data_IF_142863953939
#
_entry.id   IF_142863953939
#
_cell.length_a   1.000
_cell.length_b   1.000
_cell.length_c   1.000
_cell.angle_alpha   90.00
_cell.angle_beta   90.00
_cell.angle_gamma   90.00
#
_symmetry.space_group_name_H-M   'P 1'
#
loop_
_entity.id
_entity.type
_entity.pdbx_description
1 polymer ?
#
# COMPACT_ATOMS: atom_id res chain seq x y z
N UNK A 1 7.42 -16.71 -25.58
CA UNK A 1 8.87 -16.68 -25.73
C UNK A 1 8.59 -15.23 -24.68
N UNK A 2 8.65 -15.21 -22.99
CA UNK A 2 8.62 -13.88 -22.02
C UNK A 2 10.25 -13.58 -22.84
N UNK A 3 10.21 -12.13 -22.41
CA UNK A 3 11.20 -11.42 -23.10
C UNK A 3 12.10 -10.89 -21.93
N UNK A 4 13.25 -11.95 -21.61
CA UNK A 4 14.39 -11.63 -20.42
C UNK A 4 14.18 -10.11 -19.61
N UNK A 5 14.31 -8.83 -20.44
CA UNK A 5 14.32 -7.85 -20.14
C UNK A 5 12.54 -7.38 -19.57
N UNK A 6 11.29 -7.90 -19.56
CA UNK A 6 10.19 -7.71 -19.29
C UNK A 6 10.33 -8.34 -17.79
N UNK A 7 10.60 -9.66 -17.74
CA UNK A 7 11.48 -10.36 -16.95
C UNK A 7 12.19 -9.43 -15.53
N UNK A 8 13.06 -8.52 -15.80
CA UNK A 8 13.19 -7.77 -14.90
C UNK A 8 12.82 -6.55 -14.68
N UNK A 9 12.53 -5.89 -15.56
CA UNK A 9 11.49 -5.21 -15.09
C UNK A 9 10.06 -5.25 -14.07
N UNK A 10 9.82 -6.66 -13.71
CA UNK A 10 8.76 -6.92 -12.97
C UNK A 10 9.16 -7.27 -11.68
N UNK A 11 10.06 -7.76 -11.53
CA UNK A 11 11.10 -8.14 -10.33
C UNK A 11 11.34 -7.23 -9.36
N UNK A 12 11.71 -6.53 -9.66
CA UNK A 12 12.18 -5.05 -8.93
C UNK A 12 10.29 -4.63 -7.91
N UNK A 13 9.49 -4.57 -8.48
CA UNK A 13 8.48 -4.24 -8.25
C UNK A 13 7.79 -4.97 -7.70
N UNK A 14 7.91 -6.58 -7.51
CA UNK A 14 7.36 -7.46 -7.25
C UNK A 14 8.23 -7.84 -5.89
N UNK A 15 9.30 -7.49 -5.90
CA UNK A 15 10.06 -7.71 -4.55
C UNK A 15 9.91 -6.69 -3.39
N UNK A 16 9.75 -5.03 -4.25
CA UNK A 16 9.25 -4.46 -3.01
C UNK A 16 7.63 -4.21 -2.70
N UNK A 17 6.97 -5.09 -3.41
CA UNK A 17 5.25 -5.78 -3.18
C UNK A 17 5.25 -6.89 -2.16
N UNK A 18 6.53 -7.73 -2.44
CA UNK A 18 6.69 -8.52 -1.17
C UNK A 18 7.56 -7.89 0.54
N UNK A 19 8.18 -6.84 0.16
CA UNK A 19 8.83 -6.39 1.40
C UNK A 19 7.80 -5.43 1.93
N UNK A 20 6.26 -4.80 1.42
CA UNK A 20 5.58 -4.24 2.05
C UNK A 20 4.35 -5.37 2.93
N UNK A 21 4.11 -6.54 2.01
CA UNK A 21 3.36 -7.63 3.18
C UNK A 21 4.34 -7.51 4.18
N UNK A 22 5.99 -8.08 4.50
CA UNK A 22 6.43 -8.09 5.42
C UNK A 22 6.39 -6.97 6.64
N UNK A 23 6.26 -6.14 5.97
CA UNK A 23 5.90 -4.60 7.02
C UNK A 23 4.69 -4.69 7.42
N UNK A 24 3.51 -5.39 6.54
CA UNK A 24 2.69 -5.22 7.31
C UNK A 24 2.31 -5.89 8.05
N UNK A 25 2.53 -7.45 7.80
CA UNK A 25 2.27 -8.28 8.85
C UNK A 25 2.93 -8.54 9.89
N UNK A 26 4.35 -7.73 10.24
CA UNK A 26 5.21 -7.45 11.62
C UNK A 26 4.20 -6.82 12.03
N UNK A 27 3.54 -5.30 12.02
CA UNK A 27 2.36 -4.80 12.77
C UNK A 27 1.24 -5.15 12.90
N UNK A 28 0.77 -6.37 12.16
CA UNK A 28 -0.40 -7.21 12.40
C UNK A 28 -0.19 -8.76 13.65
N UNK A 29 1.36 -8.98 13.46
CA UNK A 29 2.12 -9.89 14.58
C UNK A 29 2.12 -8.97 15.92
N UNK A 30 2.64 -7.83 15.54
CA UNK A 30 2.83 -6.95 16.93
C UNK A 30 2.03 -7.44 18.32
N UNK A 31 2.79 -7.86 19.92
CA UNK A 31 1.78 -8.04 20.95
C UNK A 31 1.26 -9.65 20.34
N UNK A 32 1.15 -10.23 19.72
CA UNK A 32 0.35 -11.27 19.62
C UNK A 32 0.37 -12.62 19.51
N UNK A 33 2.06 -13.00 19.92
CA UNK A 33 2.64 -13.82 20.46
C UNK A 33 3.48 -13.82 21.90
N UNK A 34 3.47 -14.41 22.86
CA UNK A 34 4.11 -14.52 23.99
C UNK A 34 5.86 -14.51 23.93
N UNK A 35 6.62 -13.22 23.68
CA UNK A 35 7.87 -13.08 24.32
C UNK A 35 8.26 -12.82 22.75
N UNK A 36 8.69 -11.93 22.22
CA UNK A 36 9.45 -12.11 20.91
C UNK A 36 10.13 -10.58 21.12
N UNK A 37 11.69 -10.79 21.45
CA UNK A 37 12.53 -9.45 21.91
C UNK A 37 11.73 -8.47 20.44
N UNK A 38 11.75 -8.52 19.19
CA UNK A 38 11.78 -8.33 17.97
C UNK A 38 10.35 -7.88 17.97
N UNK A 39 9.23 -8.16 17.69
CA UNK A 39 7.33 -7.95 18.23
C UNK A 39 6.98 -7.44 19.29
N UNK A 40 7.57 -7.62 20.37
CA UNK A 40 7.43 -6.77 21.46
C UNK A 40 7.64 -5.62 21.86
N UNK A 41 9.15 -4.86 21.11
CA UNK A 41 9.19 -3.70 20.84
C UNK A 41 8.28 -2.68 19.93
N UNK A 42 7.27 -3.33 19.01
CA UNK A 42 6.49 -3.19 18.15
C UNK A 42 5.46 -2.54 18.59
N UNK A 43 5.80 -1.77 19.82
CA UNK A 43 4.26 -1.12 19.93
C UNK A 43 4.16 0.62 19.79
N UNK A 44 2.60 0.77 19.34
CA UNK A 44 2.47 2.43 18.86
C UNK A 44 3.03 3.45 20.22
N UNK A 45 2.15 3.31 21.41
CA UNK A 45 2.21 3.53 22.71
C UNK A 45 2.38 2.62 24.16
N UNK A 46 3.69 2.49 24.52
CA UNK A 46 4.16 2.64 26.09
C UNK A 46 3.94 3.24 26.81
N UNK A 47 2.97 3.09 28.36
CA UNK A 47 2.50 3.67 28.80
C UNK A 47 3.41 3.20 30.34
N UNK A 48 3.79 3.89 31.06
CA UNK A 48 4.57 3.49 32.37
C UNK A 48 3.73 4.21 33.88
N UNK A 49 3.75 3.41 34.60
CA UNK A 49 2.75 3.93 35.86
C UNK A 49 3.88 3.50 37.37
N UNK A 50 4.92 2.79 36.84
CA UNK A 50 5.51 3.09 38.50
C UNK A 50 5.84 4.18 39.01
N UNK A 51 5.83 5.19 38.56
CA UNK A 51 5.96 6.67 39.15
C UNK A 51 5.31 7.40 39.77
N UNK A 52 3.89 6.74 40.00
CA UNK A 52 2.86 7.61 40.64
C UNK A 52 3.06 8.03 41.50
N UNK A 53 2.72 9.34 41.64
CA UNK A 53 2.66 10.27 42.74
C UNK A 53 1.58 10.63 43.30
N UNK A 54 1.90 9.30 44.30
CA UNK A 54 0.43 9.22 44.99
C UNK A 54 0.21 10.19 46.01
N UNK A 55 0.18 11.53 45.81
CA UNK A 55 -0.03 12.57 46.73
C UNK A 55 -1.30 12.17 48.10
N UNK A 56 -0.94 11.61 49.14
CA UNK A 56 -1.63 11.14 50.17
C UNK A 56 -3.28 11.07 49.99
N UNK A 57 -3.67 10.58 48.67
CA UNK A 57 -5.25 10.19 48.91
C UNK A 57 -5.84 9.62 49.46
N UNK A 58 -5.21 8.58 50.55
CA UNK A 58 -5.71 7.51 51.56
C UNK A 58 -6.88 7.98 52.06
N UNK A 59 -7.21 9.33 52.51
CA UNK A 59 -8.16 9.83 53.74
C UNK A 59 -9.21 10.71 53.22
N UNK A 60 -9.34 10.94 51.79
CA UNK A 60 -10.00 12.01 51.27
C UNK A 60 -11.48 11.39 50.38
N UNK A 61 -11.55 10.22 50.80
CA UNK A 61 -13.13 9.60 49.92
C UNK A 61 -14.53 10.03 51.00
N UNK A 62 -14.07 11.23 51.85
CA UNK A 62 -15.63 11.87 52.20
C UNK A 62 -15.60 12.99 52.48
N UNK A 63 -14.48 14.25 51.61
CA UNK A 63 -14.64 15.20 51.90
C UNK A 63 -14.94 16.35 50.66
N UNK A 64 -16.69 16.34 50.82
CA UNK A 64 -17.22 17.06 49.23
C UNK A 64 -16.26 18.32 48.39
N UNK A 65 -15.47 19.05 49.36
CA UNK A 65 -14.50 19.87 48.20
C UNK A 65 -13.22 19.36 47.86
N UNK A 66 -13.03 18.39 47.60
CA UNK A 66 -11.83 17.72 46.59
C UNK A 66 -11.99 18.45 44.99
N UNK A 67 -10.62 18.48 45.04
CA UNK A 67 -10.25 19.07 43.59
C UNK A 67 -10.31 17.75 42.48
N UNK A 68 -10.60 18.31 41.02
CA UNK A 68 -10.84 16.80 40.28
C UNK A 68 -9.34 16.11 40.17
N UNK A 69 -8.26 16.65 40.46
CA UNK A 69 -6.94 15.70 40.63
C UNK A 69 -6.79 14.85 41.80
N UNK A 70 -7.36 15.45 43.07
CA UNK A 70 -7.30 14.41 44.28
C UNK A 70 -8.10 12.97 44.35
N UNK A 71 -9.28 13.20 43.26
CA UNK A 71 -10.11 12.19 43.60
C UNK A 71 -9.90 10.94 42.72
N UNK A 72 -9.19 11.48 41.10
CA UNK A 72 -8.28 10.59 40.06
C UNK A 72 -7.16 10.16 40.63
N UNK A 73 -5.98 10.49 41.83
CA UNK A 73 -5.44 9.98 42.33
C UNK A 73 -5.47 8.87 43.28
N UNK A 74 -6.76 9.22 44.32
CA UNK A 74 -7.30 8.53 45.17
C UNK A 74 -8.16 6.83 44.14
N UNK A 75 -8.74 7.15 42.85
CA UNK A 75 -9.30 5.90 42.30
C UNK A 75 -8.00 5.26 41.71
N UNK A 76 -6.61 5.44 41.55
CA UNK A 76 -5.91 5.08 40.54
C UNK A 76 -5.11 4.22 41.71
N UNK A 77 -5.30 4.93 42.81
CA UNK A 77 -4.78 4.31 43.67
C UNK A 77 -5.46 2.81 44.79
N UNK A 78 -6.81 2.70 45.02
CA UNK A 78 -7.57 1.98 44.69
C UNK A 78 -7.32 0.86 43.90
N UNK A 79 -7.34 1.12 42.68
CA UNK A 79 -6.97 0.42 41.54
C UNK A 79 -5.87 -0.30 41.70
N UNK A 80 -4.58 0.45 42.24
CA UNK A 80 -3.19 0.03 42.51
C UNK A 80 -3.00 -1.35 43.46
N UNK A 81 -3.88 -1.20 44.44
CA UNK A 81 -4.33 -1.83 45.68
C UNK A 81 -4.81 -2.78 45.96
N UNK A 82 -6.14 -2.52 44.78
CA UNK A 82 -7.52 -3.67 45.24
C UNK A 82 -7.79 -4.07 43.91
N UNK A 83 -7.24 -3.72 42.52
CA UNK A 83 -7.43 -3.86 41.44
C UNK A 83 -6.22 -4.96 40.43
N UNK A 84 -5.10 -4.97 41.34
CA UNK A 84 -4.38 -5.19 40.35
C UNK A 84 -3.65 -4.75 39.54
N UNK A 85 -3.41 -3.23 39.75
CA UNK A 85 -3.00 -2.24 38.17
C UNK A 85 -1.45 -2.82 37.94
N UNK A 86 -1.30 -2.90 36.75
CA UNK A 86 0.30 -3.08 36.41
C UNK A 86 0.83 -1.92 36.41
N UNK A 87 2.44 -2.19 36.13
CA UNK A 87 3.70 -1.27 35.88
C UNK A 87 3.42 -0.82 34.95
N UNK A 88 3.33 -1.24 33.65
CA UNK A 88 2.92 -0.78 31.94
C UNK A 88 2.36 -1.71 31.23
N UNK A 89 2.11 -0.74 30.05
CA UNK A 89 1.00 -1.30 29.21
C UNK A 89 1.62 -1.06 27.99
N UNK A 90 2.04 -1.75 27.02
CA UNK A 90 2.10 -1.50 25.58
C UNK A 90 0.72 -1.71 24.97
N UNK A 91 0.54 -0.45 23.93
CA UNK A 91 -0.56 -0.64 23.33
C UNK A 91 -0.58 -1.22 21.51
N UNK A 92 -0.80 -2.10 21.04
CA UNK A 92 -0.72 -2.42 19.51
C UNK A 92 -2.00 -2.08 18.69
N UNK A 93 -1.22 -2.70 17.65
CA UNK A 93 -2.55 -2.17 16.24
C UNK A 93 -4.16 -2.91 16.55
N UNK A 94 -4.28 -4.08 17.42
CA UNK A 94 -5.23 -5.19 17.93
C UNK A 94 -5.00 -5.57 18.88
N UNK A 95 -4.37 -5.20 19.75
CA UNK A 95 -4.34 -5.67 21.39
C UNK A 95 -3.34 -5.07 22.19
N UNK A 96 -3.20 -5.24 23.59
CA UNK A 96 -2.67 -4.42 24.43
C UNK A 96 -1.71 -5.70 25.01
N UNK A 97 -0.87 -5.74 25.75
CA UNK A 97 0.18 -6.51 26.71
C UNK A 97 0.39 -5.40 28.08
N UNK A 98 0.15 -6.08 29.24
CA UNK A 98 0.68 -5.65 30.46
C UNK A 98 1.95 -6.39 31.04
N UNK A 99 2.46 -5.83 31.83
CA UNK A 99 3.73 -6.49 32.92
C UNK A 99 4.16 -5.82 34.36
N UNK A 100 4.41 -6.67 35.49
CA UNK A 100 4.82 -5.65 36.50
C UNK A 100 6.61 -5.36 36.26
N UNK A 101 7.43 -4.58 36.87
CA UNK A 101 8.90 -4.47 36.56
C UNK A 101 9.32 -5.67 36.80
N UNK A 102 9.08 -6.28 37.85
CA UNK A 102 10.21 -7.65 37.65
C UNK A 102 9.38 -8.94 37.10
N UNK A 103 7.91 -8.82 36.61
CA UNK A 103 7.29 -10.34 35.83
C UNK A 103 7.72 -10.07 34.59
N UNK A 104 7.73 -11.29 33.65
CA UNK A 104 7.47 -11.54 32.57
C UNK A 104 6.68 -10.81 31.53
N UNK A 105 7.59 -10.22 30.45
CA UNK A 105 6.13 -9.74 29.50
C UNK A 105 5.45 -10.98 29.44
N UNK A 106 4.55 -11.07 29.65
CA UNK A 106 3.85 -12.14 29.34
C UNK A 106 1.88 -12.13 29.16
N UNK A 107 1.48 -11.10 29.81
CA UNK A 107 -0.30 -10.88 29.96
C UNK A 107 -0.50 -9.54 28.54
N UNK A 108 -0.62 -10.25 27.60
CA UNK A 108 -1.31 -9.56 26.09
C UNK A 108 -2.85 -10.18 26.11
N UNK A 109 -3.59 -9.68 25.63
CA UNK A 109 -4.51 -10.06 25.50
C UNK A 109 -4.81 -10.38 24.47
N UNK A 110 -5.94 -11.41 23.66
CA UNK A 110 -6.14 -11.82 22.46
C UNK A 110 -6.77 -10.85 21.68
N UNK A 111 -6.25 -10.82 20.30
CA UNK A 111 -6.30 -10.02 19.25
C UNK A 111 -7.69 -9.53 18.80
N UNK A 112 -8.04 -8.37 18.79
CA UNK A 112 -9.63 -7.80 18.28
C UNK A 112 -9.44 -6.82 16.94
N UNK A 113 -10.54 -7.31 16.47
CA UNK A 113 -10.64 -6.71 15.22
C UNK A 113 -11.23 -5.12 15.68
N UNK A 114 -10.62 -3.79 15.21
CA UNK A 114 -10.85 -2.48 15.49
C UNK A 114 -10.62 -2.15 16.96
N UNK A 115 -10.02 -2.60 17.62
CA UNK A 115 -9.00 -2.30 18.84
C UNK A 115 -8.60 -1.25 18.80
N UNK A 116 -9.04 -0.50 20.33
CA UNK A 116 -8.33 0.91 20.75
C UNK A 116 -8.15 0.23 22.50
N UNK A 117 -7.38 1.26 23.53
CA UNK A 117 -7.39 0.95 24.14
C UNK A 117 -7.45 1.77 25.09
N UNK A 118 -9.03 1.54 26.09
CA UNK A 118 -9.59 2.51 27.02
C UNK A 118 -8.88 2.45 28.35
N UNK A 119 -8.38 3.08 28.99
CA UNK A 119 -7.42 3.30 30.18
C UNK A 119 -9.12 2.98 30.86
N UNK A 120 -9.69 3.72 30.83
CA UNK A 120 -11.08 3.52 32.42
C UNK A 120 -11.14 1.91 32.52
N UNK A 121 -11.38 1.52 31.45
CA UNK A 121 -12.13 -0.35 31.57
C UNK A 121 -11.02 -0.87 32.12
N UNK A 122 -9.21 -0.83 31.22
CA UNK A 122 -8.27 -1.52 31.48
C UNK A 122 -8.05 -1.51 32.82
N UNK A 123 -7.68 -0.26 33.65
CA UNK A 123 -7.38 0.00 35.13
C UNK A 123 -8.58 -0.47 35.67
N UNK A 124 -9.70 -0.98 35.56
CA UNK A 124 -11.02 -1.32 36.25
C UNK A 124 -11.12 0.08 36.82
N UNK A 125 -11.25 1.52 36.16
CA UNK A 125 -11.50 2.72 37.37
C UNK A 125 -13.36 2.38 37.48
N UNK A 126 -14.50 1.91 36.57
CA UNK A 126 -15.78 1.99 37.03
C UNK A 126 -15.86 1.14 38.14
N UNK A 127 -15.14 0.23 38.68
CA UNK A 127 -15.21 -0.85 39.78
C UNK A 127 -15.15 -0.37 41.30
N UNK A 128 -14.46 0.82 41.09
CA UNK A 128 -14.06 1.74 42.03
C UNK A 128 -15.35 2.82 42.84
N UNK A 129 -16.16 2.72 42.17
CA UNK A 129 -17.53 3.23 42.45
C UNK A 129 -17.75 4.74 42.19
N UNK A 130 -17.31 5.61 41.69
CA UNK A 130 -16.72 6.96 40.92
C UNK A 130 -16.92 7.01 39.43
N UNK A 131 -17.63 7.79 39.28
CA UNK A 131 -17.67 8.17 37.85
C UNK A 131 -16.33 8.89 37.21
N UNK A 132 -15.35 8.46 37.74
CA UNK A 132 -14.33 8.70 37.06
C UNK A 132 -14.11 9.84 35.77
N UNK A 133 -14.81 9.73 34.91
CA UNK A 133 -15.62 10.48 34.11
C UNK A 133 -15.14 11.62 34.01
N UNK A 134 -16.14 12.22 35.13
CA UNK A 134 -16.32 13.83 34.96
C UNK A 134 -15.41 14.58 35.81
N UNK A 135 -14.04 14.13 36.41
CA UNK A 135 -13.04 14.44 37.11
C UNK A 135 -11.63 14.62 35.42
N UNK A 136 -11.53 13.59 35.02
CA UNK A 136 -9.96 13.79 33.57
C UNK A 136 -10.76 14.96 32.85
N UNK A 137 -9.64 16.02 32.67
CA UNK A 137 -9.32 17.11 31.76
C UNK A 137 -10.27 16.94 30.24
N UNK A 138 -10.84 17.63 30.34
CA UNK A 138 -11.53 18.05 28.79
C UNK A 138 -10.53 17.68 27.94
N UNK A 139 -9.17 18.30 27.79
CA UNK A 139 -8.50 18.05 26.45
C UNK A 139 -8.15 16.30 26.85
N UNK A 140 -7.77 15.70 27.34
CA UNK A 140 -7.88 14.39 27.41
C UNK A 140 -8.96 13.51 26.95
N UNK A 141 -10.25 13.89 27.66
CA UNK A 141 -11.53 13.41 26.63
C UNK A 141 -11.57 13.44 25.77
N UNK A 142 -10.94 14.80 24.82
CA UNK A 142 -11.13 15.17 23.84
C UNK A 142 -10.13 14.33 22.61
N UNK A 143 -9.06 14.06 23.47
CA UNK A 143 -7.83 13.40 22.63
C UNK A 143 -8.24 11.59 23.07
N UNK A 144 -9.08 11.30 23.64
CA UNK A 144 -9.36 9.65 23.88
C UNK A 144 -10.16 9.73 23.01
N UNK A 145 -11.12 10.50 22.83
CA UNK A 145 -12.43 10.28 21.92
C UNK A 145 -12.40 10.45 20.11
N UNK A 146 -11.14 11.49 20.25
CA UNK A 146 -10.65 11.67 18.47
C UNK A 146 -8.97 10.28 18.62
N UNK A 147 -9.02 9.73 19.30
CA UNK A 147 -8.41 7.95 19.21
C UNK A 147 -9.08 6.90 19.36
N UNK A 148 -10.47 7.02 19.95
CA UNK A 148 -11.35 5.60 19.46
C UNK A 148 -12.32 5.58 17.98
N UNK A 149 -12.12 7.16 17.32
CA UNK A 149 -12.69 7.00 16.40
C UNK A 149 -11.65 7.11 15.17
N UNK A 150 -10.18 7.33 15.49
CA UNK A 150 -9.00 7.27 14.66
C UNK A 150 -8.99 5.55 14.55
N UNK A 151 -8.31 4.92 15.91
CA UNK A 151 -8.23 3.77 15.75
C UNK A 151 -8.96 2.67 15.02
N UNK A 152 -10.17 2.80 15.05
CA UNK A 152 -11.24 2.25 13.64
C UNK A 152 -10.80 2.59 12.48
N UNK A 153 -10.75 3.74 12.64
CA UNK A 153 -10.07 3.97 10.51
C UNK A 153 -8.55 3.65 10.50
N UNK A 154 -7.80 3.93 11.27
CA UNK A 154 -6.31 3.19 10.81
C UNK A 154 -6.23 1.51 11.25
N UNK A 155 -7.23 0.69 11.35
CA UNK A 155 -7.55 -0.49 11.60
C UNK A 155 -7.98 -1.11 10.18
N UNK A 156 -8.99 -0.38 9.26
CA UNK A 156 -9.82 -0.34 8.00
C UNK A 156 -8.54 -0.16 7.20
N UNK A 157 -7.79 0.70 7.47
CA UNK A 157 -6.58 1.26 6.27
C UNK A 157 -5.35 0.36 6.00
N UNK A 158 -4.99 -0.11 7.41
CA UNK A 158 -4.16 -1.38 7.26
C UNK A 158 -4.61 -3.03 6.77
N UNK A 159 -5.78 -3.29 7.35
CA UNK A 159 -6.46 -3.99 6.44
C UNK A 159 -7.01 -4.35 4.97
N UNK A 160 -7.45 -2.98 4.75
CA UNK A 160 -7.31 -2.69 3.59
C UNK A 160 -5.90 -2.79 2.57
N UNK A 161 -5.18 -2.02 2.77
CA UNK A 161 -3.59 -2.00 2.43
C UNK A 161 -2.98 -3.37 2.46
N UNK A 162 -3.55 -4.21 3.40
CA UNK A 162 -3.12 -5.81 3.61
C UNK A 162 -3.61 -6.40 2.68
N UNK A 163 -4.72 -6.44 2.02
CA UNK A 163 -5.38 -6.77 1.37
C UNK A 163 -4.98 -6.38 -0.05
N UNK A 164 -5.25 -5.05 -0.47
CA UNK A 164 -4.26 -4.58 -1.94
C UNK A 164 -3.22 -4.78 -2.07
N UNK A 165 -2.17 -5.26 -1.12
CA UNK A 165 -1.12 -6.14 -1.34
C UNK A 165 -1.04 -7.25 -1.57
N UNK A 166 -2.14 -8.18 -0.88
CA UNK A 166 -2.29 -9.77 -1.40
C UNK A 166 -2.71 -9.62 -3.15
N UNK A 167 -3.77 -8.93 -3.40
CA UNK A 167 -4.68 -8.93 -4.63
C UNK A 167 -3.08 -8.05 -5.13
N UNK A 168 -2.20 -7.53 -5.08
CA UNK A 168 -1.14 -6.61 -5.80
C UNK A 168 -0.51 -8.12 -6.61
N UNK A 169 0.02 -8.76 -4.99
CA UNK A 169 1.13 -10.06 -5.85
C UNK A 169 0.13 -11.25 -6.45
N UNK A 170 -0.95 -11.69 -5.94
CA UNK A 170 -1.41 -12.41 -7.10
C UNK A 170 -1.86 -11.82 -8.69
N UNK A 171 -2.15 -11.18 -8.75
CA UNK A 171 -2.17 -10.20 -9.96
C UNK A 171 -1.12 -9.60 -10.51
N UNK A 172 -0.10 -9.59 -9.91
CA UNK A 172 1.54 -9.07 -10.48
C UNK A 172 2.48 -10.14 -10.93
N UNK A 173 1.46 -11.72 -10.69
CA UNK A 173 2.24 -12.69 -11.54
C UNK A 173 1.31 -12.81 -12.70
N UNK A 174 0.10 -12.37 -12.96
CA UNK A 174 -0.24 -12.23 -14.14
C UNK A 174 0.48 -11.09 -15.29
N UNK A 175 1.07 -10.59 -14.78
CA UNK A 175 1.57 -8.87 -14.95
C UNK A 175 2.78 -9.75 -16.34
N UNK A 176 3.51 -11.01 -15.77
CA UNK A 176 4.66 -11.64 -16.71
C UNK A 176 3.97 -12.12 -17.91
N UNK A 177 2.62 -12.39 -18.21
CA UNK A 177 2.13 -12.90 -19.33
C UNK A 177 1.07 -12.66 -19.96
N UNK A 178 0.86 -11.18 -19.43
CA UNK A 178 -0.19 -10.20 -20.10
C UNK A 178 -0.37 -9.09 -19.87
N UNK A 179 -0.45 -8.00 -21.02
CA UNK A 179 -0.02 -6.83 -21.31
C UNK A 179 -1.12 -5.78 -20.03
N UNK A 180 -3.09 -6.66 -20.11
CA UNK A 180 -3.51 -6.01 -19.22
C UNK A 180 -3.23 -6.22 -17.70
N UNK A 181 -2.64 -7.58 -17.24
CA UNK A 181 -2.00 -7.49 -16.29
C UNK A 181 -1.41 -6.33 -15.40
N UNK A 182 -0.37 -6.69 -16.02
CA UNK A 182 0.17 -5.11 -15.93
C UNK A 182 -0.12 -3.89 -15.56
N UNK A 183 -1.48 -3.51 -16.27
CA UNK A 183 -1.92 -2.37 -16.08
C UNK A 183 -2.83 -2.75 -14.97
N UNK A 184 -3.63 -3.30 -14.64
CA UNK A 184 -4.09 -3.70 -13.22
C UNK A 184 -3.31 -3.59 -12.00
N UNK A 185 -2.43 -4.18 -12.17
CA UNK A 185 -1.45 -4.48 -10.94
C UNK A 185 -0.94 -2.82 -10.87
N UNK A 186 -0.99 -2.49 -11.33
CA UNK A 186 -0.40 -0.74 -11.49
C UNK A 186 -1.67 -0.09 -10.69
N UNK A 187 -2.80 -0.21 -10.64
CA UNK A 187 -3.45 0.29 -9.62
C UNK A 187 -3.70 -0.03 -8.94
N UNK A 188 -4.09 -1.61 -8.83
CA UNK A 188 -3.70 -2.02 -7.29
C UNK A 188 -2.50 -1.13 -6.28
N UNK A 189 -1.63 -1.75 -7.03
CA UNK A 189 -0.23 -0.91 -6.46
C UNK A 189 -0.36 0.30 -6.16
N UNK A 190 -0.97 0.96 -6.93
CA UNK A 190 -1.01 2.42 -6.64
C UNK A 190 -2.06 2.82 -5.41
N UNK A 191 -3.52 1.88 -5.41
CA UNK A 191 -4.15 2.01 -4.26
C UNK A 191 -3.46 1.52 -2.90
N UNK A 192 -2.51 0.37 -3.13
CA UNK A 192 -1.85 -0.17 -1.67
C UNK A 192 -1.27 0.94 -1.29
N UNK A 193 -0.08 1.81 -2.21
CA UNK A 193 0.60 3.13 -1.73
C UNK A 193 -0.24 4.34 -1.14
N UNK A 194 -1.39 4.52 -1.65
CA UNK A 194 -2.20 5.72 -1.04
C UNK A 194 -2.38 5.41 0.44
N UNK A 195 -3.30 3.79 0.56
CA UNK A 195 -3.43 3.45 1.42
C UNK A 195 -2.34 3.08 2.57
N UNK A 196 -1.48 2.53 2.35
CA UNK A 196 -0.26 2.18 3.40
C UNK A 196 0.40 3.77 4.12
N UNK A 197 0.48 4.68 3.07
CA UNK A 197 0.65 6.23 3.35
C UNK A 197 -0.32 6.79 4.60
N UNK A 198 -1.79 6.68 3.83
CA UNK A 198 -2.49 7.14 4.47
C UNK A 198 -2.62 6.83 6.18
N UNK A 199 -2.50 5.31 6.42
CA UNK A 199 -2.52 4.78 7.45
C UNK A 199 -1.23 4.89 8.49
N UNK A 200 -0.45 5.40 7.89
CA UNK A 200 1.24 5.62 8.40
C UNK A 200 1.38 7.55 8.45
N UNK A 201 0.30 8.13 7.69
CA UNK A 201 0.24 9.60 8.15
C UNK A 201 -0.61 9.40 9.26
N UNK A 202 -1.87 8.98 9.72
CA UNK A 202 -2.89 8.91 10.49
C UNK A 202 -2.68 7.99 11.86
N UNK A 203 -1.74 7.03 11.81
CA UNK A 203 -1.04 6.63 13.42
C UNK A 203 -0.15 7.86 13.75
N UNK A 204 0.90 8.21 12.64
CA UNK A 204 2.02 9.08 13.49
C UNK A 204 1.22 10.00 14.33
N UNK A 205 0.28 11.21 13.81
CA UNK A 205 -0.35 12.27 13.80
C UNK A 205 -1.59 11.84 15.14
N UNK A 206 -2.29 10.59 15.30
CA UNK A 206 -3.12 10.73 16.43
C UNK A 206 -2.21 9.81 17.56
N UNK A 207 -0.92 9.20 18.03
CA UNK A 207 -0.38 8.73 18.36
C UNK A 207 0.86 9.71 19.15
N UNK A 208 1.18 10.91 18.49
CA UNK A 208 1.76 11.79 18.36
C UNK A 208 0.74 12.90 19.62
N UNK A 209 -0.50 13.08 19.21
CA UNK A 209 -1.60 13.98 19.81
C UNK A 209 -2.07 12.89 21.35
N UNK A 210 -1.77 11.66 21.09
CA UNK A 210 -2.40 11.16 22.32
C UNK A 210 -1.12 10.88 23.58
N UNK A 211 0.34 11.30 22.73
CA UNK A 211 1.24 11.35 23.91
C UNK A 211 1.41 12.18 24.40
N UNK A 212 0.87 13.82 23.91
CA UNK A 212 0.83 14.99 23.66
C UNK A 212 0.49 15.26 24.96
N UNK A 213 -1.50 14.92 24.67
CA UNK A 213 -1.86 15.10 25.88
C UNK A 213 -1.97 14.05 27.21
N UNK A 214 -1.57 13.35 26.99
CA UNK A 214 -1.05 12.31 28.36
C UNK A 214 0.13 13.03 28.80
N UNK A 215 0.86 13.51 28.05
CA UNK A 215 2.24 14.10 29.18
C UNK A 215 2.27 15.59 29.92
N UNK A 216 0.99 15.68 28.77
CA UNK A 216 0.85 17.46 29.31
C UNK A 216 -0.04 17.57 30.64
N UNK A 217 -0.79 16.61 30.93
CA UNK A 217 -2.53 16.52 31.55
C UNK A 217 -1.66 15.21 33.13
N UNK A 218 -1.14 13.95 32.45
CA UNK A 218 -0.97 12.74 33.61
C UNK A 218 0.68 12.88 34.15
N UNK A 219 1.62 13.27 33.27
CA UNK A 219 2.90 13.36 34.10
C UNK A 219 3.38 14.73 35.32
N UNK A 220 2.60 15.16 34.74
CA UNK A 220 2.26 16.74 36.17
C UNK A 220 1.70 16.20 37.27
N UNK A 221 0.83 15.74 36.75
CA UNK A 221 -0.09 15.39 38.35
C UNK A 221 0.25 14.25 38.64
N UNK A 222 0.58 13.22 38.08
CA UNK A 222 0.31 12.21 38.22
C UNK A 222 1.46 11.09 38.11
N UNK A 223 2.63 11.86 37.53
CA UNK A 223 3.83 11.06 37.37
C UNK A 223 4.08 10.07 36.21
N UNK A 224 2.67 9.91 35.44
CA UNK A 224 2.62 9.06 34.41
C UNK A 224 3.52 8.96 33.22
N UNK A 225 4.17 8.49 32.64
CA UNK A 225 5.31 8.78 31.86
C UNK A 225 4.86 7.95 30.06
N UNK A 226 4.38 8.61 29.39
CA UNK A 226 3.89 7.79 27.53
C UNK A 226 4.79 7.91 26.97
N UNK A 227 5.07 6.76 26.36
CA UNK A 227 6.33 6.90 25.20
C UNK A 227 5.93 6.17 24.02
N UNK A 228 6.11 7.08 22.57
CA UNK A 228 5.43 6.53 21.66
C UNK A 228 6.90 5.13 20.63
N UNK A 229 6.04 4.40 20.52
CA UNK A 229 7.11 3.46 19.87
C UNK A 229 7.72 4.03 19.07
N UNK A 230 8.97 3.76 18.76
CA UNK A 230 9.81 4.86 17.34
C UNK A 230 10.08 3.55 16.83
N UNK A 231 9.86 2.09 16.80
CA UNK A 231 10.55 1.00 15.86
C UNK A 231 9.64 0.44 15.05
N UNK A 232 8.03 0.54 15.42
CA UNK A 232 6.56 0.09 14.54
C UNK A 232 6.67 1.47 13.73
N UNK A 233 7.20 2.89 14.20
CA UNK A 233 6.84 3.80 13.18
C UNK A 233 7.51 3.93 12.48
N UNK A 234 9.06 3.39 12.74
CA UNK A 234 10.25 3.30 11.56
C UNK A 234 9.83 1.66 10.65
N UNK A 235 8.76 0.71 11.03
CA UNK A 235 8.39 0.04 10.56
C UNK A 235 7.65 0.59 9.22
N UNK A 236 6.23 1.01 9.61
CA UNK A 236 5.08 1.48 8.96
C UNK A 236 5.83 2.75 7.88
N UNK A 237 6.74 3.13 8.14
CA UNK A 237 7.40 4.32 7.06
C UNK A 237 8.39 3.43 6.37
N UNK A 238 9.33 2.75 6.52
CA UNK A 238 9.97 2.27 5.73
C UNK A 238 8.94 1.10 4.63
N UNK A 239 7.55 0.66 5.47
CA UNK A 239 6.69 -0.10 4.37
C UNK A 239 6.22 0.78 3.38
N UNK A 240 6.03 2.09 3.85
CA UNK A 240 5.29 3.72 3.19
C UNK A 240 6.09 3.60 1.85
N UNK A 241 7.57 3.68 2.20
CA UNK A 241 8.92 3.56 1.20
C UNK A 241 8.43 2.67 -0.01
N UNK A 242 8.42 1.46 0.23
CA UNK A 242 8.52 0.40 -0.43
C UNK A 242 7.53 0.43 -1.04
N UNK A 243 6.21 0.81 -0.67
CA UNK A 243 4.85 0.98 -1.13
C UNK A 243 5.13 1.81 -1.98
N UNK A 244 5.72 3.26 -2.07
CA UNK A 244 5.50 4.21 -2.80
C UNK A 244 6.92 3.95 -3.77
N UNK A 245 7.77 2.91 -3.73
CA UNK A 245 8.78 2.35 -4.82
C UNK A 245 8.11 1.22 -5.78
N UNK A 246 7.65 0.42 -5.15
CA UNK A 246 6.46 -0.45 -5.69
C UNK A 246 5.50 0.16 -6.91
N UNK A 247 4.77 1.36 -6.56
CA UNK A 247 4.14 1.72 -7.58
C UNK A 247 5.05 2.45 -8.48
N UNK A 248 5.80 3.14 -8.48
CA UNK A 248 6.78 3.91 -9.08
C UNK A 248 7.08 3.01 -10.16
N UNK A 249 7.55 1.59 -9.68
CA UNK A 249 8.02 0.63 -10.31
C UNK A 249 7.37 -0.17 -11.29
N UNK A 250 6.00 -0.51 -10.56
CA UNK A 250 4.94 -0.96 -11.32
C UNK A 250 4.09 0.10 -12.62
N UNK A 251 4.45 1.40 -12.51
CA UNK A 251 4.09 2.43 -13.32
C UNK A 251 4.66 2.26 -13.92
N UNK A 252 6.22 2.28 -14.36
CA UNK A 252 7.55 1.80 -15.15
C UNK A 252 7.58 1.10 -15.97
N UNK A 253 6.85 -0.17 -15.37
CA UNK A 253 6.84 -1.32 -15.72
C UNK A 253 5.79 -1.41 -17.65
N UNK A 254 4.37 -0.67 -16.80
CA UNK A 254 3.58 -0.70 -18.20
C UNK A 254 3.85 0.35 -19.09
N UNK A 255 4.54 1.63 -18.55
CA UNK A 255 5.04 2.84 -19.62
C UNK A 255 6.44 3.00 -20.23
N UNK A 256 7.04 2.03 -19.63
CA UNK A 256 8.62 1.96 -20.64
C UNK A 256 9.44 1.04 -20.47
N UNK A 257 8.48 -0.57 -19.97
CA UNK A 257 9.27 -1.67 -20.02
C UNK A 257 7.97 -3.04 -20.75
N UNK A 258 7.06 -2.19 -21.96
CA UNK A 258 5.91 -2.84 -22.26
C UNK A 258 6.76 -3.52 -23.79
N UNK A 259 7.69 -3.26 -23.98
CA UNK A 259 8.46 -4.30 -24.77
C UNK A 259 8.25 -4.02 -25.94
N UNK A 260 9.51 -3.60 -27.46
CA UNK A 260 8.79 -3.95 -28.82
C UNK A 260 7.96 -2.72 -29.50
N UNK A 261 8.96 -1.63 -30.15
CA UNK A 261 9.11 -0.93 -31.35
C UNK A 261 8.35 -2.21 -32.08
N UNK A 262 7.61 -2.17 -33.11
CA UNK A 262 7.83 -3.29 -34.29
C UNK A 262 8.84 -2.55 -35.11
N UNK A 263 9.43 -1.51 -34.96
CA UNK A 263 10.45 -0.91 -35.58
C UNK A 263 11.98 -1.17 -34.78
N UNK A 264 12.58 -2.25 -34.60
CA UNK A 264 13.63 -2.23 -33.82
C UNK A 264 14.25 -3.30 -35.34
N UNK A 265 14.87 -2.42 -36.44
CA UNK A 265 15.77 -2.83 -37.50
C UNK A 265 16.84 -3.72 -37.11
N UNK A 266 17.25 -4.40 -35.64
CA UNK A 266 17.97 -5.37 -35.72
C UNK A 266 17.49 -6.56 -35.43
N UNK A 267 16.06 -6.51 -34.84
CA UNK A 267 15.39 -8.06 -34.92
C UNK A 267 15.24 -8.67 -36.38
N UNK A 268 15.81 -9.77 -36.83
CA UNK A 268 15.52 -10.58 -37.71
C UNK A 268 13.66 -10.61 -38.29
N UNK A 269 12.96 -11.09 -37.01
CA UNK A 269 11.95 -11.23 -37.13
C UNK A 269 10.90 -10.24 -37.83
N UNK A 270 11.23 -8.48 -37.44
CA UNK A 270 10.95 -7.35 -38.21
C UNK A 270 10.56 -7.46 -39.94
N UNK A 271 12.02 -8.18 -40.43
CA UNK A 271 12.13 -8.48 -41.82
C UNK A 271 11.42 -9.82 -42.40
N UNK A 272 10.60 -10.39 -41.10
CA UNK A 272 9.54 -11.59 -41.87
C UNK A 272 8.31 -11.17 -41.88
N UNK A 273 7.72 -10.10 -41.22
CA UNK A 273 6.40 -9.29 -40.85
C UNK A 273 6.20 -8.24 -42.50
N UNK A 274 6.97 -8.06 -43.09
CA UNK A 274 6.89 -7.46 -44.47
C UNK A 274 6.72 -8.16 -45.72
N UNK A 275 5.51 -8.21 -45.70
CA UNK A 275 4.50 -8.92 -47.19
C UNK A 275 4.50 -10.48 -47.05
N UNK A 276 2.97 -10.35 -46.02
CA UNK A 276 1.78 -11.47 -46.55
C UNK A 276 1.35 -10.26 -47.28
N UNK A 277 1.35 -10.06 -48.43
CA UNK A 277 0.84 -9.78 -49.47
C UNK A 277 -0.73 -9.49 -49.11
N UNK A 278 -1.36 -8.28 -48.67
CA UNK A 278 -2.77 -8.52 -48.46
C UNK A 278 -3.11 -8.54 -50.38
N UNK A 279 -4.77 -8.80 -50.87
CA UNK A 279 -4.79 -8.78 -51.80
C UNK A 279 -4.90 -8.11 -52.75
N UNK A 280 -5.02 -6.54 -52.45
CA UNK A 280 -4.74 -5.97 -53.14
C UNK A 280 -4.07 -4.87 -53.16
N UNK A 281 -3.07 -4.63 -52.46
CA UNK A 281 -1.66 -3.83 -52.54
C UNK A 281 -1.23 -3.55 -53.98
N UNK A 282 -1.77 -2.36 -54.29
CA UNK A 282 -1.03 -2.16 -55.67
C UNK A 282 0.82 -2.25 -55.59
N UNK A 283 1.23 -3.17 -56.28
CA UNK A 283 2.97 -3.04 -56.54
C UNK A 283 2.85 -1.95 -57.32
N UNK A 284 3.80 -0.30 -56.96
CA UNK A 284 4.17 0.30 -57.98
C UNK A 284 4.84 -0.05 -59.07
N UNK A 285 3.88 -0.11 -60.29
CA UNK A 285 5.08 -0.04 -61.93
C UNK A 285 5.67 0.67 -61.66
N UNK A 286 7.55 0.31 -61.93
CA UNK A 286 7.87 1.53 -61.80
C UNK A 286 8.10 2.58 -63.15
N UNK A 287 7.92 3.84 -63.03
CA UNK A 287 7.56 4.68 -64.13
C UNK A 287 8.92 4.46 -64.96
N UNK A 288 8.49 4.43 -66.63
CA UNK A 288 9.32 4.18 -67.95
C UNK A 288 10.56 4.99 -67.88
N UNK A 289 10.71 5.87 -66.98
CA UNK A 289 11.71 6.61 -67.11
C UNK A 289 13.13 6.60 -66.61
N UNK A 290 12.78 5.68 -65.56
CA UNK A 290 13.83 5.17 -64.90
C UNK A 290 14.72 3.80 -65.96
N UNK A 291 15.43 3.66 -65.95
CA UNK A 291 16.31 2.85 -66.79
C UNK A 291 16.89 1.96 -65.91
N UNK A 292 17.13 0.68 -66.39
CA UNK A 292 16.88 -0.97 -65.70
C UNK A 292 17.81 -0.73 -64.33
N UNK A 293 17.19 -0.53 -63.11
CA UNK A 293 17.64 -0.87 -61.71
C UNK A 293 17.44 -2.47 -61.82
N UNK A 294 19.59 -3.30 -61.50
CA UNK A 294 19.82 -4.89 -61.55
C UNK A 294 18.52 -5.77 -60.19
N UNK A 295 17.30 -5.13 -60.19
CA UNK A 295 16.99 -5.96 -58.89
C UNK A 295 15.81 -6.12 -59.40
N UNK A 296 14.96 -6.05 -60.37
CA UNK A 296 13.50 -6.07 -61.00
C UNK A 296 13.64 -7.06 -62.15
N UNK A 297 14.07 -8.07 -62.03
CA UNK A 297 13.79 -9.12 -62.98
C UNK A 297 12.66 -9.68 -62.86
N UNK A 298 11.27 -9.68 -63.35
CA UNK A 298 10.26 -10.96 -62.97
C UNK A 298 10.03 -11.72 -64.17
N UNK A 299 10.63 -13.01 -63.42
CA UNK A 299 11.12 -13.94 -64.24
C UNK A 299 9.58 -14.42 -65.50
N UNK A 300 10.18 -13.71 -66.16
CA UNK A 300 8.55 -14.26 -68.00
C UNK A 300 8.54 -15.78 -68.51
N UNK A 301 7.87 -16.40 -67.71
CA UNK A 301 7.98 -17.96 -67.43
C UNK A 301 6.12 -18.05 -67.97
N UNK A 302 6.24 -18.16 -69.41
CA UNK A 302 5.54 -19.65 -69.95
C UNK A 302 4.15 -18.82 -71.10
N UNK A 303 4.63 -18.49 -72.34
CA UNK A 303 3.69 -18.12 -72.68
C UNK A 303 3.72 -19.96 -74.09
N UNK A 304 2.42 -20.06 -73.27
CA UNK A 304 2.33 -21.95 -74.06
C UNK A 304 2.60 -21.85 -75.53
N UNK A 305 2.54 -22.46 -76.60
CA UNK A 305 2.98 -22.07 -77.78
C UNK A 305 1.91 -22.12 -78.48
N UNK A 306 1.38 -21.10 -79.74
CA UNK A 306 0.55 -20.23 -80.37
C UNK A 306 1.03 -20.93 -81.65
N UNK A 307 0.13 -21.50 -82.45
CA UNK A 307 -0.24 -21.48 -83.56
C UNK A 307 0.25 -20.15 -84.96
N UNK A 308 0.31 -20.52 -85.82
CA UNK A 308 0.92 -19.58 -87.03
C UNK A 308 -0.37 -18.98 -87.15
N UNK A 309 -0.26 -17.55 -87.85
CA UNK A 309 -0.59 -16.62 -89.10
C UNK A 309 -0.97 -15.26 -88.45
N UNK A 310 -0.71 -14.45 -89.25
CA UNK A 310 -0.84 -13.01 -89.79
C UNK A 310 -0.16 -11.78 -88.75
N UNK A 311 0.41 -11.40 -89.86
CA UNK A 311 1.25 -10.17 -89.60
C UNK A 311 0.47 -8.80 -89.12
N UNK A 312 1.71 -7.46 -88.41
CA UNK A 312 0.80 -6.32 -87.33
C UNK A 312 0.58 -5.35 -88.43
N UNK A 313 -0.42 -4.53 -87.44
CA UNK A 313 -1.29 -3.42 -87.96
C UNK A 313 -0.32 -2.30 -86.39
N UNK A 314 -0.17 -1.12 -86.32
CA UNK A 314 0.09 -0.29 -84.96
C UNK A 314 -1.13 0.83 -85.48
N UNK A 315 -1.17 1.20 -84.09
CA UNK A 315 -2.56 2.41 -83.79
C UNK A 315 -3.62 2.03 -83.24
N UNK A 316 -4.38 2.71 -82.42
CA UNK A 316 -4.20 3.99 -81.57
C UNK A 316 -4.73 3.91 -80.16
N UNK A 317 -3.93 4.77 -79.26
CA UNK A 317 -4.68 4.97 -77.77
C UNK A 317 -5.70 5.82 -77.99
N UNK A 318 -6.77 5.16 -77.11
CA UNK A 318 -7.75 6.15 -76.62
C UNK A 318 -7.71 6.33 -74.91
N UNK A 319 -7.51 7.25 -74.43
CA UNK A 319 -7.56 7.88 -72.74
C UNK A 319 -9.12 7.40 -72.17
N UNK A 320 -9.10 6.97 -71.12
CA UNK A 320 -9.97 6.60 -70.83
C UNK A 320 -9.99 7.99 -69.60
N UNK A 321 -11.21 8.70 -69.53
CA UNK A 321 -11.88 10.17 -68.49
C UNK A 321 -12.84 9.14 -67.91
N UNK A 322 -12.76 10.11 -66.24
CA UNK A 322 -13.40 9.32 -65.28
C UNK A 322 -14.89 10.31 -65.04
N UNK A 323 -16.07 9.67 -64.77
CA UNK A 323 -16.89 10.38 -64.67
C UNK A 323 -17.06 11.55 -63.66
N UNK A 324 -17.90 12.32 -63.94
CA UNK A 324 -18.03 13.87 -62.95
C UNK A 324 -19.78 13.45 -62.09
N UNK A 325 -19.62 13.63 -61.12
CA UNK A 325 -21.23 13.49 -60.38
C UNK A 325 -22.22 14.64 -60.75
N UNK A 326 -23.60 14.44 -60.62
CA UNK A 326 -24.12 15.50 -60.86
C UNK A 326 -25.28 15.33 -59.85
N UNK A 327 -25.07 16.75 -59.23
CA UNK A 327 -25.72 17.22 -58.23
C UNK A 327 -27.38 17.72 -59.15
N UNK A 328 -28.30 17.16 -58.55
CA UNK A 328 -29.50 18.28 -58.11
C UNK A 328 -30.68 16.80 -57.39
#
# INVERSE_FOLDING_TARGET
MVSAGRVCCITAPFLLSIAVLVCLVLVFLAGTHDRNNTLDDLYFLKIDLRNITLTSSANLLGDGNSNNETVLGGALQAAKQSLGLKDFYTVYLRNYCSWNGDDTYANCTSPKAYFWFNPIEVWGLNDTGIDVDDYLPKSFRHGLDVYHDASKAIFYLYVIALSATSVTLLVGISAIFSRWGSFFTTFCAAAMAVLILGASVTVTAVYAIVKGALNETLKKDYGIKSTVGTRVLSVTWIGTAFALGAGFFWLLSVCCCSGRSPYNPASREARRTRAEKTPYTYERVGSPYLGPSDQQSVPLNTFGPRPPSFAPQPQHGTAYEPFRPQQV
#
